data_IF_009918029864
#
_entry.id   IF_009918029864
#
_cell.length_a   1.000
_cell.length_b   1.000
_cell.length_c   1.000
_cell.angle_alpha   90.00
_cell.angle_beta   90.00
_cell.angle_gamma   90.00
#
_symmetry.space_group_name_H-M   'P 1'
#
loop_
_entity.id
_entity.type
_entity.pdbx_description
1 polymer ?
#
# COMPACT_ATOMS: atom_id res chain seq x y z
N UNK A 1 63.55 21.45 26.77
CA UNK A 1 63.29 22.15 26.29
C UNK A 1 62.14 21.20 25.51
N UNK A 2 60.80 21.86 25.31
CA UNK A 2 59.91 20.67 25.01
C UNK A 2 59.24 20.29 23.71
N UNK A 3 58.87 19.66 23.13
CA UNK A 3 58.35 19.28 21.59
C UNK A 3 56.87 19.67 21.74
N UNK A 4 56.44 20.36 21.08
CA UNK A 4 54.98 20.56 21.84
C UNK A 4 53.70 19.72 20.46
N UNK A 5 53.60 18.91 21.00
CA UNK A 5 52.61 17.88 20.25
C UNK A 5 51.25 18.57 20.43
N UNK A 6 51.04 19.07 19.12
CA UNK A 6 49.71 19.73 18.73
C UNK A 6 48.74 18.54 18.45
N UNK A 7 47.78 18.17 19.51
CA UNK A 7 46.70 17.29 19.46
C UNK A 7 45.86 18.32 18.47
N UNK A 8 45.58 17.87 17.74
CA UNK A 8 44.13 18.64 16.61
C UNK A 8 42.75 17.43 16.72
N UNK A 9 42.50 18.26 18.27
CA UNK A 9 40.97 17.76 18.70
C UNK A 9 39.77 18.25 17.33
N UNK A 10 39.51 17.95 16.10
CA UNK A 10 38.52 18.58 15.89
C UNK A 10 36.93 17.72 15.92
N UNK A 11 36.71 18.74 17.30
CA UNK A 11 35.46 18.22 17.79
C UNK A 11 34.18 18.23 16.77
N UNK A 12 34.04 17.33 15.94
CA UNK A 12 33.22 16.97 15.17
C UNK A 12 31.38 17.41 16.09
N UNK A 13 31.44 18.75 15.74
CA UNK A 13 29.30 19.14 16.39
C UNK A 13 28.48 18.58 16.16
N UNK A 14 28.32 17.41 16.12
CA UNK A 14 27.23 16.68 15.44
C UNK A 14 25.47 17.32 15.02
N UNK A 15 25.08 17.65 14.81
CA UNK A 15 24.01 18.22 14.44
C UNK A 15 23.09 18.04 15.15
N UNK A 16 22.15 18.68 16.12
CA UNK A 16 21.11 18.34 16.88
C UNK A 16 20.25 17.29 16.21
N UNK A 17 20.03 16.17 16.04
CA UNK A 17 18.98 15.49 15.38
C UNK A 17 17.67 15.51 15.92
N UNK A 18 16.99 15.78 14.76
CA UNK A 18 15.59 16.15 15.05
C UNK A 18 14.65 14.70 15.51
N UNK A 19 13.70 14.56 16.41
CA UNK A 19 12.84 13.83 16.55
C UNK A 19 11.79 13.59 15.62
N UNK A 20 11.33 12.61 14.74
CA UNK A 20 10.22 12.26 13.68
C UNK A 20 9.64 11.21 14.35
N UNK A 21 8.10 11.36 13.86
CA UNK A 21 7.55 10.06 14.61
C UNK A 21 6.91 9.11 13.42
N UNK A 22 7.72 8.57 12.17
CA UNK A 22 8.09 8.30 11.14
C UNK A 22 7.16 7.27 10.90
N UNK A 23 5.78 7.30 10.39
CA UNK A 23 5.19 6.13 9.21
C UNK A 23 6.41 4.84 8.72
N UNK A 24 6.58 4.54 9.23
CA UNK A 24 7.52 3.03 8.97
C UNK A 24 7.26 2.18 7.49
N UNK A 25 5.47 1.89 7.70
CA UNK A 25 5.17 1.28 6.69
C UNK A 25 4.75 1.79 5.50
N UNK A 26 4.45 3.51 5.55
CA UNK A 26 4.47 4.65 3.76
C UNK A 26 5.49 4.69 3.90
N UNK A 27 7.08 4.89 4.97
CA UNK A 27 8.34 5.18 4.45
C UNK A 27 8.79 4.00 3.53
N UNK A 28 8.60 2.37 3.60
CA UNK A 28 8.94 1.39 3.18
C UNK A 28 8.50 1.13 1.53
N UNK A 29 7.24 1.88 1.71
CA UNK A 29 6.58 1.83 0.40
C UNK A 29 7.08 2.78 -0.45
N UNK A 30 7.48 4.07 0.11
CA UNK A 30 8.42 4.96 -0.57
C UNK A 30 9.29 4.70 -1.21
N UNK A 31 10.87 3.97 -0.04
CA UNK A 31 11.84 3.33 -0.50
C UNK A 31 11.96 2.16 -1.81
N UNK A 32 10.62 1.62 -1.52
CA UNK A 32 10.03 0.41 -2.45
C UNK A 32 10.14 1.17 -4.15
N UNK A 33 9.29 2.28 -4.32
CA UNK A 33 8.33 2.56 -5.34
C UNK A 33 9.74 3.36 -6.27
N UNK A 34 10.03 2.99 -7.15
CA UNK A 34 10.90 3.42 -8.44
C UNK A 34 9.88 3.65 -9.77
N UNK A 35 8.47 3.88 -9.39
CA UNK A 35 8.09 4.56 -11.12
C UNK A 35 8.67 5.96 -11.23
N UNK A 36 9.13 6.30 -12.58
CA UNK A 36 9.80 7.52 -12.25
C UNK A 36 8.48 8.69 -12.56
N UNK A 37 7.16 8.59 -12.55
CA UNK A 37 5.69 9.13 -12.26
C UNK A 37 5.52 9.89 -11.05
N UNK A 38 6.06 8.85 -9.48
CA UNK A 38 5.49 8.79 -8.78
C UNK A 38 6.83 9.30 -7.66
N UNK A 39 6.78 10.89 -7.08
CA UNK A 39 7.34 11.29 -6.04
C UNK A 39 7.17 11.10 -4.50
N UNK A 40 8.25 10.40 -3.60
CA UNK A 40 7.43 10.37 -2.21
C UNK A 40 8.13 11.35 -1.53
N UNK A 41 7.57 12.18 -0.08
CA UNK A 41 8.19 12.88 0.55
C UNK A 41 7.78 12.89 1.88
N UNK A 42 8.61 12.56 3.19
CA UNK A 42 8.63 12.43 4.34
C UNK A 42 8.63 13.70 4.82
N UNK A 43 7.33 14.10 6.10
CA UNK A 43 7.16 15.29 6.67
C UNK A 43 7.59 15.37 7.93
N UNK A 44 9.18 16.01 8.21
CA UNK A 44 9.51 15.89 9.05
C UNK A 44 9.31 16.23 10.43
N UNK A 45 7.55 16.97 10.68
CA UNK A 45 6.85 17.30 11.66
C UNK A 45 6.07 16.11 12.28
N UNK A 46 5.60 15.75 11.51
CA UNK A 46 4.44 14.73 11.65
C UNK A 46 5.24 12.60 10.62
N UNK A 47 5.49 13.32 10.49
CA UNK A 47 6.20 11.71 10.00
C UNK A 47 5.80 11.17 9.22
N UNK A 48 4.50 11.68 8.37
CA UNK A 48 3.92 11.16 7.40
C UNK A 48 4.61 11.44 6.36
N UNK A 49 4.20 10.31 4.80
CA UNK A 49 4.97 10.03 4.11
C UNK A 49 3.65 10.52 2.84
N UNK A 50 4.10 11.68 2.16
CA UNK A 50 3.27 12.26 1.17
C UNK A 50 3.61 11.74 -0.11
N UNK A 51 2.58 11.00 -1.06
CA UNK A 51 3.02 10.24 -2.32
C UNK A 51 2.45 11.44 -3.43
N UNK A 52 2.92 11.72 -4.51
CA UNK A 52 2.62 12.49 -5.28
C UNK A 52 2.66 11.86 -6.82
N UNK A 53 1.77 11.73 -7.26
CA UNK A 53 2.13 11.18 -8.92
C UNK A 53 1.85 12.18 -9.79
N UNK A 54 2.28 12.10 -11.05
CA UNK A 54 2.57 12.99 -12.14
C UNK A 54 1.23 12.91 -13.40
N UNK A 55 0.46 13.83 -13.37
CA UNK A 55 -0.50 13.70 -14.54
C UNK A 55 -1.71 13.45 -13.31
N UNK A 56 -2.21 13.26 -12.00
CA UNK A 56 -3.03 12.67 -11.41
C UNK A 56 -2.44 14.43 -9.97
N UNK A 57 -1.88 15.05 -9.82
CA UNK A 57 -1.53 15.98 -9.06
C UNK A 57 -1.80 17.18 -9.84
N UNK A 58 -2.45 17.80 -9.15
CA UNK A 58 -1.87 19.40 -10.08
C UNK A 58 -0.89 19.96 -10.02
N UNK A 59 -0.26 20.69 -10.89
CA UNK A 59 0.54 20.86 -10.96
C UNK A 59 1.40 22.10 -10.18
N UNK A 60 0.62 22.65 -9.44
CA UNK A 60 0.46 23.45 -8.36
C UNK A 60 1.06 23.10 -6.35
N UNK A 61 0.34 21.74 -6.57
CA UNK A 61 0.99 20.98 -5.78
C UNK A 61 2.48 20.21 -5.63
N UNK A 62 2.96 19.91 -7.01
CA UNK A 62 4.30 19.86 -6.55
C UNK A 62 5.45 21.24 -6.33
N UNK A 63 4.94 22.48 -6.53
CA UNK A 63 5.40 23.30 -6.44
C UNK A 63 5.28 23.93 -5.05
N UNK A 64 4.17 23.63 -4.41
CA UNK A 64 4.18 23.79 -3.10
C UNK A 64 4.91 23.16 -1.88
N UNK A 65 5.23 21.65 -1.87
CA UNK A 65 5.45 20.58 -1.76
C UNK A 65 7.12 20.48 -1.75
N UNK A 66 7.67 21.18 -3.19
CA UNK A 66 9.62 21.62 -3.18
C UNK A 66 9.35 23.07 -2.76
N UNK A 67 8.53 23.62 -2.20
CA UNK A 67 8.99 25.38 -1.49
C UNK A 67 8.55 25.05 0.00
N UNK A 68 8.27 24.12 0.66
CA UNK A 68 8.05 23.77 2.01
C UNK A 68 8.97 22.81 2.84
N UNK A 69 9.48 23.73 3.43
CA UNK A 69 10.91 22.93 4.24
C UNK A 69 10.62 22.00 5.14
N UNK A 70 9.46 21.49 5.52
CA UNK A 70 8.94 21.03 6.19
C UNK A 70 8.72 19.75 5.51
N UNK A 71 8.68 19.30 4.09
CA UNK A 71 8.48 18.22 3.20
C UNK A 71 10.41 18.03 2.70
N UNK A 72 10.60 16.48 2.62
CA UNK A 72 12.05 15.95 2.00
C UNK A 72 11.86 14.92 1.78
N UNK A 73 12.38 15.31 0.49
CA UNK A 73 12.05 14.10 -0.65
C UNK A 73 12.72 12.78 -0.58
N UNK A 74 11.88 11.65 -0.77
CA UNK A 74 12.78 10.45 -0.64
C UNK A 74 13.17 9.62 -1.80
N UNK A 75 14.74 9.58 -1.74
CA UNK A 75 15.23 9.14 -2.93
C UNK A 75 15.46 7.22 -2.81
N UNK A 76 14.16 6.60 -3.71
CA UNK A 76 13.97 5.24 -3.26
C UNK A 76 15.00 4.41 -3.66
N UNK A 77 14.87 2.91 -3.25
CA UNK A 77 16.35 1.91 -3.18
C UNK A 77 16.00 1.47 -4.80
N UNK A 78 17.52 2.04 -5.60
CA UNK A 78 17.20 1.85 -6.75
C UNK A 78 16.68 0.28 -7.41
N UNK A 79 16.17 0.10 -8.32
CA UNK A 79 15.74 -0.72 -9.24
C UNK A 79 17.08 -2.21 -9.43
N UNK A 80 17.97 -1.80 -9.23
CA UNK A 80 19.15 -2.62 -9.33
C UNK A 80 20.07 -2.89 -8.14
N UNK A 81 19.36 -2.74 -7.05
CA UNK A 81 19.81 -3.32 -5.96
C UNK A 81 18.53 -4.07 -5.58
N UNK A 82 17.27 -3.58 -5.50
CA UNK A 82 16.18 -4.42 -5.19
C UNK A 82 16.43 -5.83 -6.02
N UNK A 83 16.78 -5.57 -7.51
CA UNK A 83 16.99 -6.64 -8.13
C UNK A 83 17.80 -7.79 -7.24
N UNK A 84 18.52 -7.19 -6.81
CA UNK A 84 20.11 -8.26 -6.43
C UNK A 84 19.57 -8.96 -5.27
N UNK A 85 18.50 -8.29 -4.18
CA UNK A 85 17.91 -8.70 -3.60
C UNK A 85 16.99 -10.14 -3.55
N UNK A 86 16.29 -10.16 -5.09
CA UNK A 86 16.01 -11.13 -5.63
C UNK A 86 16.51 -12.03 -5.80
N UNK A 87 17.87 -11.91 -6.28
CA UNK A 87 18.66 -12.95 -6.79
C UNK A 87 19.61 -13.49 -5.39
N UNK A 88 19.42 -12.43 -4.25
CA UNK A 88 20.11 -13.42 -3.37
C UNK A 88 19.31 -13.90 -2.17
N UNK A 89 17.28 -13.84 -2.68
CA UNK A 89 16.33 -14.39 -2.11
C UNK A 89 16.51 -15.83 -2.79
N UNK A 90 16.33 -16.38 -4.08
CA UNK A 90 16.06 -17.50 -4.31
C UNK A 90 16.69 -18.50 -3.65
N UNK A 91 18.12 -18.82 -4.09
CA UNK A 91 18.86 -19.62 -3.20
C UNK A 91 18.46 -19.98 -2.14
N UNK A 92 17.77 -19.26 -1.17
CA UNK A 92 16.96 -19.56 0.41
C UNK A 92 15.81 -20.29 0.35
N UNK A 93 15.45 -19.93 -0.92
CA UNK A 93 14.06 -20.76 -1.23
C UNK A 93 14.13 -22.30 -1.01
N UNK A 94 13.56 -23.45 -0.29
CA UNK A 94 13.60 -24.70 0.24
C UNK A 94 12.77 -25.21 -1.22
N UNK A 95 12.40 -25.22 -1.79
CA UNK A 95 11.28 -25.98 -2.69
C UNK A 95 11.94 -25.64 -4.10
N UNK A 96 12.48 -26.71 -4.43
CA UNK A 96 13.49 -26.66 -5.80
C UNK A 96 12.88 -26.25 -7.33
N UNK A 97 11.45 -26.60 -7.32
CA UNK A 97 10.59 -26.05 -8.46
C UNK A 97 10.20 -25.12 -8.32
N UNK A 98 9.95 -24.31 -6.98
CA UNK A 98 9.35 -22.33 -6.64
C UNK A 98 10.83 -21.69 -7.14
N UNK A 99 12.32 -22.62 -6.60
CA UNK A 99 13.44 -21.81 -7.19
C UNK A 99 13.88 -21.86 -8.90
N UNK A 100 13.54 -22.67 -9.50
CA UNK A 100 13.62 -22.42 -10.43
C UNK A 100 12.75 -22.14 -11.26
N UNK A 101 11.97 -21.72 -10.60
CA UNK A 101 10.63 -20.75 -11.42
C UNK A 101 10.81 -19.09 -11.08
N UNK A 102 11.60 -18.97 -10.19
CA UNK A 102 11.73 -17.51 -9.29
C UNK A 102 13.37 -17.00 -10.58
N UNK A 103 13.87 -18.02 -10.19
CA UNK A 103 15.48 -17.69 -11.38
C UNK A 103 14.59 -17.40 -12.67
N UNK A 104 14.07 -18.51 -12.98
CA UNK A 104 13.90 -17.81 -14.45
C UNK A 104 12.58 -16.73 -15.25
N UNK A 105 12.50 -16.30 -13.37
CA UNK A 105 11.21 -15.11 -13.66
C UNK A 105 11.72 -13.67 -13.33
N UNK A 106 13.36 -13.98 -13.26
CA UNK A 106 13.91 -12.73 -13.07
C UNK A 106 14.86 -12.24 -13.84
N UNK A 107 14.89 -12.95 -15.30
CA UNK A 107 15.29 -12.64 -16.30
C UNK A 107 14.98 -11.87 -17.22
N UNK A 108 15.49 -10.82 -17.90
CA UNK A 108 15.01 -9.95 -18.76
C UNK A 108 13.87 -8.67 -18.18
N UNK A 109 13.32 -7.93 -19.55
CA UNK A 109 12.31 -7.67 -19.11
C UNK A 109 11.20 -7.36 -18.44
N UNK A 110 10.69 -6.65 -17.29
CA UNK A 110 9.61 -7.12 -16.57
C UNK A 110 9.67 -8.18 -14.95
N UNK A 111 11.31 -8.22 -14.48
CA UNK A 111 11.52 -9.42 -13.80
C UNK A 111 10.63 -8.94 -12.44
N UNK A 112 10.47 -7.66 -12.45
CA UNK A 112 10.22 -7.82 -10.70
C UNK A 112 8.53 -8.11 -10.97
N UNK A 113 7.69 -7.93 -12.07
CA UNK A 113 6.40 -8.22 -11.99
C UNK A 113 6.29 -10.07 -12.08
N UNK A 114 6.85 -10.72 -13.10
CA UNK A 114 6.91 -12.11 -12.78
C UNK A 114 7.48 -12.70 -11.70
N UNK A 115 8.59 -12.46 -10.82
CA UNK A 115 9.00 -12.77 -9.83
C UNK A 115 7.59 -12.48 -8.62
N UNK A 116 6.93 -11.29 -8.45
CA UNK A 116 5.58 -11.20 -7.72
C UNK A 116 4.36 -12.31 -8.24
N UNK A 117 4.54 -12.47 -9.10
CA UNK A 117 3.44 -13.17 -9.87
C UNK A 117 3.55 -14.64 -9.59
N UNK A 118 4.66 -15.27 -9.58
CA UNK A 118 5.16 -16.53 -9.25
C UNK A 118 5.20 -16.64 -7.78
N UNK A 119 5.49 -15.29 -6.36
CA UNK A 119 5.08 -15.51 -5.40
C UNK A 119 3.19 -15.65 -5.02
N UNK A 120 2.83 -15.30 -5.76
CA UNK A 120 1.18 -15.21 -5.84
C UNK A 120 0.60 -16.60 -5.40
N UNK A 121 0.96 -17.89 -5.80
CA UNK A 121 0.83 -18.78 -5.84
C UNK A 121 1.05 -19.54 -4.44
N UNK A 122 2.21 -18.89 -3.89
CA UNK A 122 2.95 -19.19 -2.80
C UNK A 122 3.01 -18.51 -1.76
N UNK A 123 2.17 -18.63 -0.70
CA UNK A 123 1.90 -17.53 0.31
C UNK A 123 3.25 -17.39 1.37
N UNK A 124 3.43 -18.27 1.79
CA UNK A 124 4.46 -18.88 2.75
C UNK A 124 5.71 -18.09 2.09
N UNK A 125 6.21 -18.47 1.24
CA UNK A 125 7.82 -17.76 0.86
C UNK A 125 7.35 -16.37 0.18
N UNK A 126 6.07 -15.91 -0.13
CA UNK A 126 5.60 -14.42 -0.40
C UNK A 126 5.90 -14.14 1.07
N UNK A 127 5.75 -13.67 1.92
CA UNK A 127 5.93 -13.71 3.08
C UNK A 127 6.99 -13.69 3.62
N UNK A 128 8.30 -14.51 3.75
CA UNK A 128 9.66 -14.74 4.08
C UNK A 128 9.91 -13.75 2.75
N UNK A 129 9.77 -13.34 1.94
CA UNK A 129 10.18 -12.59 0.60
C UNK A 129 9.77 -10.83 1.20
N UNK A 130 8.80 -11.09 1.45
CA UNK A 130 8.27 -9.62 2.09
C UNK A 130 9.16 -9.41 3.46
N UNK A 131 9.48 -10.01 4.49
CA UNK A 131 10.28 -10.24 5.54
C UNK A 131 11.93 -10.22 5.07
N UNK A 132 12.26 -10.90 4.42
CA UNK A 132 14.12 -10.26 3.94
C UNK A 132 13.85 -9.19 3.28
N UNK A 133 13.09 -8.54 2.35
CA UNK A 133 13.23 -6.98 1.87
C UNK A 133 12.97 -6.22 3.28
N UNK A 134 11.83 -6.43 3.71
CA UNK A 134 11.73 -5.29 4.42
C UNK A 134 13.21 -5.11 5.65
N UNK A 135 13.18 -6.10 5.99
CA UNK A 135 14.90 -6.32 7.09
C UNK A 135 15.94 -5.10 6.06
N UNK A 136 16.19 -5.66 4.81
CA UNK A 136 16.93 -4.68 4.11
C UNK A 136 16.66 -3.08 4.00
N UNK A 137 15.13 -3.03 3.46
CA UNK A 137 14.91 -1.72 3.54
C UNK A 137 15.29 -0.22 4.76
N UNK A 138 14.89 -1.16 5.92
CA UNK A 138 14.78 -0.75 7.33
C UNK A 138 16.31 -0.37 7.57
N UNK A 139 17.33 -1.04 7.07
CA UNK A 139 18.47 -0.61 7.36
C UNK A 139 18.99 1.04 6.47
N UNK A 140 18.14 0.58 4.63
CA UNK A 140 18.44 2.05 3.98
C UNK A 140 17.67 3.03 4.81
N UNK A 141 16.62 2.71 5.25
CA UNK A 141 15.43 4.07 6.15
C UNK A 141 16.39 4.76 7.32
N UNK A 142 17.26 4.02 8.10
CA UNK A 142 17.80 4.26 8.93
C UNK A 142 19.07 5.05 8.66
N UNK A 143 19.53 4.70 7.64
CA UNK A 143 21.07 5.28 7.23
C UNK A 143 20.53 6.73 6.51
N UNK A 144 19.43 6.78 5.78
CA UNK A 144 19.11 7.81 5.49
C UNK A 144 18.41 8.78 6.24
N UNK A 145 17.74 8.41 7.35
CA UNK A 145 17.19 8.81 7.89
C UNK A 145 18.23 9.83 9.02
N UNK A 146 19.03 8.94 9.38
CA UNK A 146 20.64 9.58 9.85
C UNK A 146 21.53 10.57 9.15
N UNK A 147 21.76 9.95 7.70
CA UNK A 147 22.10 11.08 7.14
C UNK A 147 21.30 12.81 7.05
N UNK A 148 19.89 12.35 7.09
CA UNK A 148 19.11 13.74 6.77
C UNK A 148 19.79 14.69 8.53
N UNK A 149 19.93 13.70 9.70
CA UNK A 149 19.87 14.46 10.69
C UNK A 149 18.36 13.84 11.53
N UNK A 150 17.98 13.25 11.17
CA UNK A 150 16.28 12.57 11.34
C UNK A 150 16.73 11.47 12.27
N UNK A 151 15.92 11.49 13.60
CA UNK A 151 15.79 10.37 14.41
C UNK A 151 14.27 9.73 14.30
N UNK A 152 14.34 8.80 14.20
CA UNK A 152 12.92 7.76 14.25
C UNK A 152 12.52 8.23 15.94
N UNK A 153 10.99 8.53 16.37
CA UNK A 153 11.03 8.29 17.47
C UNK A 153 9.12 7.00 17.30
N UNK A 154 9.08 6.54 18.15
CA UNK A 154 7.54 5.94 18.37
C UNK A 154 6.80 6.98 17.73
N UNK A 155 5.80 6.58 16.83
CA UNK A 155 4.78 7.24 16.65
C UNK A 155 3.54 7.37 17.66
N UNK A 156 3.15 8.39 18.61
CA UNK A 156 1.88 8.33 19.66
C UNK A 156 0.92 7.74 19.00
N UNK A 157 0.72 6.33 19.51
CA UNK A 157 -0.58 5.61 19.79
C UNK A 157 -1.86 6.35 20.29
N UNK A 158 -2.95 6.81 19.56
CA UNK A 158 -4.46 7.40 19.97
C UNK A 158 -4.24 6.40 20.79
N UNK A 159 -4.30 5.94 22.03
CA UNK A 159 -4.78 5.35 23.46
C UNK A 159 -6.08 5.99 23.28
N UNK A 160 -7.16 5.86 23.42
CA UNK A 160 -8.36 6.59 23.97
C UNK A 160 -8.26 6.51 25.01
N UNK A 161 -8.35 7.23 26.10
CA UNK A 161 -7.81 7.63 27.20
C UNK A 161 -8.66 6.96 27.89
N UNK A 162 -7.53 6.45 28.82
CA UNK A 162 -7.94 5.27 30.19
C UNK A 162 -8.37 5.60 31.18
N UNK A 163 -8.89 6.87 30.69
CA UNK A 163 -10.44 7.08 31.97
C UNK A 163 -11.90 6.57 30.97
N UNK A 164 -12.07 5.44 30.95
CA UNK A 164 -13.17 4.86 31.51
C UNK A 164 -12.72 2.98 31.95
N UNK A 165 -12.18 3.13 33.01
CA UNK A 165 -12.77 1.92 34.18
C UNK A 165 -13.72 1.75 34.33
N UNK A 166 -15.36 2.23 33.52
CA UNK A 166 -16.44 2.34 34.20
C UNK A 166 -16.74 0.90 34.18
N UNK A 167 -16.72 0.02 35.48
CA UNK A 167 -17.54 -1.17 35.25
C UNK A 167 -18.53 -1.18 34.80
N UNK A 168 -18.83 -2.68 34.01
CA UNK A 168 -19.60 -2.68 33.29
C UNK A 168 -21.33 -3.10 33.83
N UNK A 169 -21.57 -1.70 34.12
CA UNK A 169 -23.00 -1.45 34.52
C UNK A 169 -23.80 -2.58 33.62
N UNK A 170 -24.66 -3.30 34.13
CA UNK A 170 -25.86 -3.83 33.00
C UNK A 170 -26.99 -3.10 32.34
N UNK A 171 -26.73 -2.01 31.71
CA UNK A 171 -27.53 -1.37 30.60
C UNK A 171 -28.82 -1.99 30.23
N UNK A 172 -30.30 -2.41 30.31
CA UNK A 172 -31.38 -2.61 29.84
C UNK A 172 -31.18 -2.11 28.70
N UNK A 173 -32.05 -2.95 27.58
CA UNK A 173 -32.00 -2.38 25.86
C UNK A 173 -32.71 -1.17 26.15
N UNK A 174 -33.90 -1.01 27.32
CA UNK A 174 -34.12 0.53 26.99
C UNK A 174 -33.49 2.03 26.96
N UNK A 175 -32.22 1.74 27.72
CA UNK A 175 -31.83 2.72 28.46
C UNK A 175 -30.92 2.91 27.08
N UNK A 176 -30.43 1.85 26.52
CA UNK A 176 -29.66 1.37 25.21
C UNK A 176 -30.25 2.41 24.13
N UNK A 177 -31.50 2.36 23.93
CA UNK A 177 -32.61 3.31 22.76
C UNK A 177 -32.75 4.49 22.87
N UNK A 178 -32.61 4.68 24.47
CA UNK A 178 -33.09 6.09 24.84
C UNK A 178 -31.64 7.38 24.64
N UNK A 179 -30.50 5.92 24.95
CA UNK A 179 -29.44 7.16 24.61
C UNK A 179 -28.80 6.97 23.44
N UNK A 180 -29.35 6.16 22.40
CA UNK A 180 -28.69 6.35 21.05
C UNK A 180 -29.79 7.98 20.42
N UNK A 181 -31.09 8.05 20.94
CA UNK A 181 -31.92 8.94 20.52
C UNK A 181 -31.22 10.30 20.78
N UNK A 182 -30.89 10.60 22.34
CA UNK A 182 -30.06 11.45 22.66
C UNK A 182 -28.52 11.69 21.88
N UNK A 183 -27.91 10.66 21.77
CA UNK A 183 -26.84 10.95 21.38
C UNK A 183 -26.94 11.40 19.24
N UNK A 184 -27.77 10.93 18.62
CA UNK A 184 -27.95 11.56 17.44
C UNK A 184 -28.42 12.45 17.13
N UNK A 185 -29.19 12.96 17.80
CA UNK A 185 -29.55 14.26 17.91
C UNK A 185 -28.36 15.21 18.69
N UNK A 186 -28.17 15.05 19.62
CA UNK A 186 -26.47 16.07 20.19
C UNK A 186 -25.53 16.27 19.36
N UNK A 187 -25.40 14.79 18.60
CA UNK A 187 -24.04 15.08 17.39
C UNK A 187 -24.60 15.94 16.15
N UNK A 188 -25.89 15.62 15.89
CA UNK A 188 -26.28 16.44 15.03
C UNK A 188 -26.73 18.14 15.39
N UNK A 189 -26.39 18.67 16.81
CA UNK A 189 -26.43 19.99 17.31
C UNK A 189 -25.46 20.09 17.26
N UNK A 190 -24.24 19.82 17.59
CA UNK A 190 -22.98 19.90 17.66
C UNK A 190 -22.34 20.38 15.80
N UNK A 191 -23.00 19.51 15.24
CA UNK A 191 -22.42 19.80 13.71
C UNK A 191 -22.86 20.61 12.94
N UNK A 192 -24.08 21.15 13.57
CA UNK A 192 -24.22 22.69 13.27
C UNK A 192 -23.95 23.27 13.67
N UNK A 193 -23.60 23.72 14.98
CA UNK A 193 -22.86 24.41 15.75
C UNK A 193 -21.39 24.84 15.73
N UNK A 194 -21.16 24.23 14.92
CA UNK A 194 -19.37 23.67 13.90
C UNK A 194 -19.33 24.01 12.98
N UNK A 195 -21.01 23.87 11.97
CA UNK A 195 -20.43 23.92 10.82
C UNK A 195 -20.58 25.81 10.23
N UNK A 196 -21.67 26.42 11.63
CA UNK A 196 -21.72 27.71 11.49
C UNK A 196 -20.74 28.93 12.20
N UNK A 197 -19.56 28.35 12.55
CA UNK A 197 -18.41 28.68 12.76
C UNK A 197 -17.21 28.61 11.57
N UNK A 198 -17.72 27.71 10.52
CA UNK A 198 -17.04 27.35 9.19
C UNK A 198 -16.68 28.41 7.95
N UNK A 199 -15.53 28.49 7.35
CA UNK A 199 -15.60 29.41 6.79
C UNK A 199 -15.93 28.26 5.00
N UNK A 200 -16.51 28.89 3.81
CA UNK A 200 -16.61 28.55 2.48
C UNK A 200 -16.09 27.62 2.33
N UNK A 201 -14.69 27.62 2.00
CA UNK A 201 -14.04 26.67 1.76
C UNK A 201 -13.94 25.18 2.45
N UNK A 202 -14.16 25.38 3.81
CA UNK A 202 -14.20 24.01 4.82
C UNK A 202 -15.58 23.79 4.73
N UNK A 203 -16.79 24.17 4.46
CA UNK A 203 -17.79 24.20 4.46
C UNK A 203 -17.75 22.88 3.57
N UNK A 204 -17.02 23.44 1.94
CA UNK A 204 -17.33 22.59 0.79
C UNK A 204 -16.77 21.84 1.24
N UNK A 205 -15.84 21.52 2.24
CA UNK A 205 -14.84 19.75 2.27
C UNK A 205 -15.38 18.88 3.65
N UNK A 206 -16.49 19.67 4.35
CA UNK A 206 -17.67 19.11 5.20
C UNK A 206 -18.27 18.20 4.53
N UNK A 207 -18.57 19.17 3.44
CA UNK A 207 -19.83 18.19 2.62
C UNK A 207 -19.57 17.17 1.37
N UNK A 208 -18.24 17.43 1.20
CA UNK A 208 -17.94 16.50 0.44
C UNK A 208 -17.79 15.22 1.11
N UNK A 209 -16.98 15.32 2.42
CA UNK A 209 -17.39 14.14 3.12
C UNK A 209 -18.48 13.68 3.56
N UNK A 210 -19.26 14.17 4.02
CA UNK A 210 -20.80 14.35 4.35
C UNK A 210 -21.45 12.84 2.96
N UNK A 211 -21.27 13.61 1.83
CA UNK A 211 -21.93 13.23 0.67
C UNK A 211 -20.86 11.80 0.91
N UNK A 212 -19.52 11.90 0.58
CA UNK A 212 -19.14 10.26 0.49
C UNK A 212 -19.46 9.30 1.64
N UNK A 213 -19.64 10.02 3.00
CA UNK A 213 -19.92 9.03 4.35
C UNK A 213 -21.39 8.47 3.48
N UNK A 214 -22.50 9.23 3.24
CA UNK A 214 -23.94 8.84 2.29
C UNK A 214 -23.49 8.19 1.40
N UNK A 215 -22.82 7.92 0.13
CA UNK A 215 -22.45 6.77 -0.55
C UNK A 215 -22.12 5.56 0.02
N UNK A 216 -21.12 5.90 0.81
CA UNK A 216 -20.76 4.48 1.42
C UNK A 216 -21.40 3.78 2.09
N UNK A 217 -21.91 4.25 2.79
CA UNK A 217 -23.67 3.69 3.81
C UNK A 217 -24.74 3.08 2.45
N UNK A 218 -24.97 3.75 1.42
CA UNK A 218 -25.84 3.70 0.33
C UNK A 218 -25.51 2.20 -0.48
N UNK A 219 -24.04 2.36 -0.62
CA UNK A 219 -22.97 1.16 -1.12
C UNK A 219 -22.94 -0.48 -0.21
N UNK A 220 -22.96 -0.13 0.84
CA UNK A 220 -22.83 -0.81 1.98
C UNK A 220 -24.62 -2.05 2.21
N UNK A 221 -25.20 -0.83 2.02
CA UNK A 221 -26.46 -1.51 2.15
C UNK A 221 -27.60 -2.18 0.80
N UNK A 222 -26.87 -2.00 -0.50
CA UNK A 222 -26.74 -2.93 -1.86
C UNK A 222 -25.86 -4.15 -1.44
N UNK A 223 -24.66 -4.11 -0.87
CA UNK A 223 -23.72 -5.33 -0.79
C UNK A 223 -25.29 -6.77 0.03
N UNK A 224 -25.11 -6.04 1.34
CA UNK A 224 -26.04 -7.15 2.09
C UNK A 224 -27.31 -7.20 1.58
N UNK A 225 -27.76 -7.27 0.16
CA UNK A 225 -28.64 -7.89 -0.43
C UNK A 225 -28.55 -9.22 -1.39
N UNK A 226 -27.14 -9.21 -1.98
CA UNK A 226 -26.62 -10.27 -2.76
C UNK A 226 -26.01 -11.20 -2.26
N UNK A 227 -26.36 -12.00 -1.54
CA UNK A 227 -25.91 -13.20 -0.63
C UNK A 227 -26.77 -14.41 -1.48
N UNK A 228 -26.36 -14.83 -2.10
CA UNK A 228 -27.42 -16.11 -2.87
C UNK A 228 -27.35 -17.31 -1.87
N UNK A 229 -28.31 -17.62 -1.67
CA UNK A 229 -28.46 -18.80 -0.54
C UNK A 229 -27.54 -20.11 -0.38
N UNK A 230 -27.02 -20.65 0.48
CA UNK A 230 -25.95 -21.77 0.29
C UNK A 230 -27.05 -23.27 0.29
N UNK A 231 -26.29 -23.70 -1.00
CA UNK A 231 -26.55 -24.89 -1.34
C UNK A 231 -26.18 -25.84 -0.03
N UNK A 232 -27.55 -26.73 0.40
CA UNK A 232 -27.71 -27.89 1.03
C UNK A 232 -27.42 -28.88 0.23
N UNK A 233 -26.47 -29.46 0.73
CA UNK A 233 -26.29 -31.46 0.07
C UNK A 233 -26.92 -32.05 0.87
N UNK A 234 -27.60 -32.67 -0.38
CA UNK A 234 -28.28 -34.22 0.59
C UNK A 234 -27.58 -35.34 -0.63
N UNK A 235 -27.73 -36.43 -0.42
CA UNK A 235 -27.16 -37.29 -1.37
C UNK A 235 -27.31 -38.96 -1.39
N UNK A 236 -28.38 -39.48 -2.18
CA UNK A 236 -29.12 -40.30 -2.30
C UNK A 236 -29.20 -40.71 -3.81
N UNK A 237 -28.17 -41.41 -4.58
CA UNK A 237 -28.29 -42.93 -4.90
C UNK A 237 -29.55 -43.13 -5.36
N UNK A 238 -28.77 -43.74 -6.90
CA UNK A 238 -29.97 -44.71 -8.03
C UNK A 238 -30.88 -44.24 -8.44
N UNK A 239 -31.07 -44.67 -9.76
CA UNK A 239 -30.88 -45.57 -10.74
C UNK A 239 -30.86 -45.06 -12.25
N UNK A 240 -30.59 -45.95 -12.88
CA UNK A 240 -30.04 -45.83 -14.69
C UNK A 240 -31.30 -45.61 -15.70
N UNK A 241 -31.17 -44.82 -16.81
CA UNK A 241 -31.67 -45.25 -18.18
C UNK A 241 -31.03 -44.53 -19.50
N UNK A 242 -29.99 -44.99 -20.58
CA UNK A 242 -29.93 -45.03 -21.83
C UNK A 242 -30.14 -43.62 -22.75
N UNK A 243 -30.10 -43.00 -23.20
CA UNK A 243 -29.68 -42.58 -24.51
C UNK A 243 -28.53 -41.55 -25.02
N UNK A 244 -28.42 -42.12 -26.45
CA UNK A 244 -27.86 -40.66 -27.25
C UNK A 244 -27.75 -41.26 -28.79
N UNK A 245 -27.95 -40.97 -29.61
CA UNK A 245 -27.95 -39.37 -30.16
C UNK A 245 -28.60 -39.24 -31.33
N UNK A 246 -28.96 -37.99 -32.16
CA UNK A 246 -27.87 -38.32 -33.40
C UNK A 246 -26.97 -36.55 -33.85
N UNK A 247 -26.41 -36.96 -34.97
CA UNK A 247 -25.88 -35.12 -35.07
C UNK A 247 -26.29 -34.94 -35.94
N UNK A 248 -25.79 -33.87 -36.26
CA UNK A 248 -26.18 -32.81 -37.84
C UNK A 248 -25.18 -32.56 -38.60
N UNK A 249 -24.57 -32.51 -39.44
CA UNK A 249 -23.46 -31.83 -40.70
C UNK A 249 -23.89 -30.71 -40.51
N UNK A 250 -23.12 -29.13 -41.03
CA UNK A 250 -22.70 -28.73 -42.26
C UNK A 250 -21.05 -27.95 -42.31
N UNK A 251 -20.22 -28.73 -42.59
CA UNK A 251 -19.61 -28.65 -44.26
C UNK A 251 -19.51 -27.07 -44.18
N UNK A 252 -17.64 -26.20 -43.75
CA UNK A 252 -16.82 -26.23 -44.75
C UNK A 252 -17.36 -24.95 -46.07
N UNK A 253 -16.04 -24.73 -46.03
CA UNK A 253 -15.30 -23.90 -46.96
C UNK A 253 -13.99 -23.20 -46.78
N UNK A 254 -13.15 -23.45 -47.87
CA UNK A 254 -11.51 -23.51 -47.59
C UNK A 254 -10.91 -22.51 -49.09
N UNK A 255 -10.28 -22.34 -48.63
CA UNK A 255 -9.30 -20.97 -49.05
C UNK A 255 -7.44 -20.53 -48.34
N UNK A 256 -6.70 -21.16 -48.48
CA UNK A 256 -5.75 -21.40 -49.53
C UNK A 256 -5.25 -20.22 -50.24
N UNK A 257 -4.45 -19.20 -50.31
CA UNK A 257 -3.16 -19.91 -50.42
C UNK A 257 -1.95 -19.03 -50.21
N UNK A 258 -0.45 -19.46 -49.57
CA UNK A 258 0.69 -18.60 -50.00
C UNK A 258 0.65 -17.19 -49.68
N UNK A 259 1.73 -16.64 -49.55
CA UNK A 259 3.59 -17.07 -49.88
C UNK A 259 3.97 -15.62 -49.62
N UNK A 260 5.74 -16.45 -49.16
CA UNK A 260 6.37 -15.56 -48.42
C UNK A 260 7.70 -16.26 -48.90
N UNK A 261 8.92 -15.91 -48.96
CA UNK A 261 9.81 -14.12 -48.75
C UNK A 261 10.23 -14.33 -50.31
N UNK A 262 11.27 -13.78 -50.76
CA UNK A 262 12.36 -12.91 -49.87
C UNK A 262 13.30 -11.94 -50.69
N UNK A 263 14.44 -11.77 -50.46
CA UNK A 263 14.97 -9.97 -50.26
C UNK A 263 15.68 -9.47 -50.95
N UNK A 264 16.32 -7.98 -50.44
CA UNK A 264 17.69 -7.11 -50.75
C UNK A 264 16.93 -6.30 -51.79
N UNK A 265 18.21 -5.04 -51.78
CA UNK A 265 18.92 -4.88 -51.42
C UNK A 265 19.17 -3.15 -51.20
N UNK A 266 20.26 -2.38 -50.34
CA UNK A 266 20.79 -0.80 -50.60
C UNK A 266 19.80 0.05 -50.80
N UNK A 267 20.16 1.50 -50.07
CA UNK A 267 21.91 2.27 -50.10
C UNK A 267 22.19 2.12 -48.42
#
# INVERSE_FOLDING_TARGET
MAESEKGSSSGAGGQPMRDVPVDWEALEDAFENNAPEVHSYLHVVTGEVLRVVDGIADPEMHARIASDPSYMGVEPVSSREQYRWMERFIPMVDDPQLREQLAAAIDGKGAFRRFKDVLMGHAAERERWFAFRSERLRVFMEAWLTAHGLRSVPRPTWTPDAAATREPLTVSQEQLSLRRSRSAEALRKQLRDLADTLGARDLEKVTAFAEFVKARRAARAFAHRHEPPPHAAENEHEESTHASPPAGHIAARRAETAQDPPPRRAD
#
